data_IF_571564948033
#
_entry.id   IF_571564948033
#
_cell.length_a   1.000
_cell.length_b   1.000
_cell.length_c   1.000
_cell.angle_alpha   90.00
_cell.angle_beta   90.00
_cell.angle_gamma   90.00
#
_symmetry.space_group_name_H-M   'P 1'
#
loop_
_entity.id
_entity.type
_entity.pdbx_description
1 polymer ?
#
# COMPACT_ATOMS: atom_id res chain seq x y z
N UNK A 1 1.48 36.26 -1.36
CA UNK A 1 1.36 34.83 -1.20
C UNK A 1 -0.36 34.95 -1.50
N UNK A 2 -0.83 34.08 -2.61
CA UNK A 2 -2.07 33.95 -2.64
C UNK A 2 -2.34 32.55 -1.75
N UNK A 3 -3.69 33.06 -0.86
CA UNK A 3 -4.05 31.79 -0.13
C UNK A 3 -4.20 30.23 -0.97
N UNK A 4 -3.57 29.69 -1.02
CA UNK A 4 -4.14 28.46 -1.81
C UNK A 4 -5.45 27.52 -0.99
N UNK A 5 -6.30 27.68 -1.76
CA UNK A 5 -8.01 27.02 -1.94
C UNK A 5 -7.42 25.54 -1.62
N UNK A 6 -7.09 25.57 -0.17
CA UNK A 6 -7.52 23.87 0.18
C UNK A 6 -8.72 23.04 -0.20
N UNK A 7 -8.48 21.83 -0.58
CA UNK A 7 -9.45 21.06 -1.29
C UNK A 7 -10.68 21.03 -0.15
N UNK A 8 -11.79 21.67 -0.58
CA UNK A 8 -12.45 21.71 1.36
C UNK A 8 -12.69 20.02 1.95
N UNK A 9 -12.76 19.50 1.02
CA UNK A 9 -13.41 17.99 1.63
C UNK A 9 -12.69 17.01 1.12
N UNK A 10 -11.35 16.68 1.23
CA UNK A 10 -11.16 15.21 0.61
C UNK A 10 -11.54 13.64 1.17
N UNK A 11 -12.33 12.99 0.75
CA UNK A 11 -13.12 11.55 0.96
C UNK A 11 -12.37 10.17 0.32
N UNK A 12 -11.55 9.51 1.40
CA UNK A 12 -11.13 8.66 0.69
C UNK A 12 -12.27 7.68 1.76
N UNK A 13 -12.48 6.33 -0.02
CA UNK A 13 -13.20 5.55 0.61
C UNK A 13 -12.30 4.42 0.13
N UNK A 14 -11.91 3.76 1.73
CA UNK A 14 -10.79 2.66 2.18
C UNK A 14 -11.73 1.18 2.16
N UNK A 15 -13.23 0.98 2.28
CA UNK A 15 -13.70 0.13 2.41
C UNK A 15 -14.33 -0.13 4.15
N UNK A 16 -13.54 0.58 4.97
CA UNK A 16 -13.44 0.59 6.22
C UNK A 16 -13.55 1.63 7.10
N UNK A 17 -14.48 2.15 8.00
CA UNK A 17 -14.89 3.76 8.99
C UNK A 17 -13.82 4.17 9.41
N UNK A 18 -13.04 2.81 9.99
CA UNK A 18 -12.06 3.30 11.27
C UNK A 18 -10.62 4.48 10.94
N UNK A 19 -10.44 5.31 11.22
CA UNK A 19 -9.34 6.32 11.26
C UNK A 19 -8.34 5.79 11.86
N UNK A 20 -7.45 5.95 11.84
CA UNK A 20 -5.69 5.60 11.88
C UNK A 20 -5.37 3.77 11.95
N UNK A 21 -6.27 3.21 11.95
CA UNK A 21 -5.94 1.80 11.20
C UNK A 21 -5.45 1.63 9.75
N UNK A 22 -4.73 1.34 9.34
CA UNK A 22 -4.01 0.84 7.61
C UNK A 22 -5.21 -0.18 7.66
N UNK A 23 -5.32 -0.49 5.60
CA UNK A 23 -6.05 -1.36 5.74
C UNK A 23 -5.03 -2.22 4.84
N UNK A 24 -5.88 -3.37 4.46
CA UNK A 24 -5.68 -4.53 3.76
C UNK A 24 -4.85 -4.15 2.27
N UNK A 25 -5.27 -2.83 1.58
CA UNK A 25 -4.96 -2.59 0.22
C UNK A 25 -3.72 -1.76 0.00
N UNK A 26 -2.49 -2.46 -0.29
CA UNK A 26 -1.69 -1.29 -0.36
C UNK A 26 -2.08 0.12 -0.80
N UNK A 27 -2.62 0.13 -2.26
CA UNK A 27 -3.37 1.38 -2.40
C UNK A 27 -3.59 2.05 -1.95
N UNK A 28 -4.48 2.13 -0.81
CA UNK A 28 -5.22 3.05 -0.19
C UNK A 28 -4.06 3.78 0.72
N UNK A 29 -3.24 2.41 1.45
CA UNK A 29 -2.32 2.46 2.45
C UNK A 29 -1.77 3.33 1.89
N UNK A 30 -0.78 3.64 0.71
CA UNK A 30 0.25 4.15 -0.24
C UNK A 30 -0.57 5.53 -0.16
N UNK A 31 -1.95 5.93 -0.60
CA UNK A 31 -2.33 7.11 -0.91
C UNK A 31 -2.22 7.58 0.30
N UNK A 32 -2.64 6.94 1.19
CA UNK A 32 -3.15 7.91 2.70
C UNK A 32 -2.00 8.37 3.32
N UNK A 33 -0.82 7.45 2.69
CA UNK A 33 0.65 7.66 3.63
C UNK A 33 0.66 8.99 2.64
N UNK A 34 0.78 9.36 1.17
CA UNK A 34 1.31 10.64 0.71
C UNK A 34 0.39 11.82 0.59
N UNK A 35 -0.70 11.52 1.25
CA UNK A 35 -1.51 13.11 1.92
C UNK A 35 -1.16 13.47 3.04
N UNK A 36 -0.64 12.25 4.38
CA UNK A 36 0.09 13.05 5.32
C UNK A 36 1.12 13.47 5.05
N UNK A 37 2.18 12.85 3.99
CA UNK A 37 3.36 13.58 3.90
C UNK A 37 3.26 14.76 2.98
N UNK A 38 1.99 15.31 2.40
CA UNK A 38 1.75 16.97 1.91
C UNK A 38 0.88 17.84 3.13
N UNK A 39 0.99 17.02 4.23
CA UNK A 39 -0.24 18.11 5.59
C UNK A 39 -1.55 18.01 4.61
N UNK A 40 -2.09 17.39 4.02
CA UNK A 40 -2.95 17.32 3.27
C UNK A 40 -4.51 16.28 4.50
N UNK A 41 -5.17 17.21 5.09
CA UNK A 41 -6.10 16.53 5.59
C UNK A 41 -7.40 15.70 4.28
N UNK A 42 -8.07 14.50 5.29
CA UNK A 42 -8.88 14.13 4.44
C UNK A 42 -9.78 13.19 5.26
N UNK A 43 -11.27 12.81 5.07
CA UNK A 43 -11.77 11.70 5.56
C UNK A 43 -11.79 10.65 5.07
N UNK A 44 -12.47 9.72 6.21
CA UNK A 44 -11.91 8.06 5.82
C UNK A 44 -13.64 8.04 5.57
N UNK A 45 -14.34 7.00 4.45
CA UNK A 45 -15.91 6.71 4.45
C UNK A 45 -15.43 4.85 3.94
N UNK A 46 -16.69 4.07 4.61
CA UNK A 46 -16.94 2.85 3.95
C UNK A 46 -17.18 2.75 2.10
N UNK A 47 -17.38 1.87 1.73
CA UNK A 47 -17.62 1.55 0.52
C UNK A 47 -16.50 2.25 -0.95
N UNK A 48 -17.40 2.50 -2.02
CA UNK A 48 -16.87 3.25 -3.20
C UNK A 48 -17.33 4.51 -3.69
N UNK A 49 -16.74 5.26 -4.14
CA UNK A 49 -17.20 6.69 -4.40
C UNK A 49 -18.67 6.74 -5.68
N UNK A 50 -19.48 7.12 -5.62
CA UNK A 50 -20.75 6.71 -6.39
C UNK A 50 -20.85 8.21 -7.30
N UNK A 51 -19.64 8.89 -7.49
CA UNK A 51 -19.60 10.37 -8.19
C UNK A 51 -18.57 10.11 -9.43
N UNK A 52 -19.07 10.75 -10.70
CA UNK A 52 -18.20 11.33 -11.76
C UNK A 52 -16.62 11.34 -11.75
N UNK A 53 -16.05 11.94 -10.60
CA UNK A 53 -14.72 12.82 -10.96
C UNK A 53 -14.13 11.86 -9.59
N UNK A 54 -13.95 10.28 -9.42
CA UNK A 54 -13.86 9.25 -8.85
C UNK A 54 -12.15 9.29 -9.91
N UNK A 55 -11.22 10.00 -9.84
CA UNK A 55 -9.44 9.40 -10.09
C UNK A 55 -9.53 8.10 -9.13
N UNK A 56 -9.25 7.26 -10.55
CA UNK A 56 -8.97 5.59 -10.06
C UNK A 56 -8.16 5.20 -9.62
N UNK A 57 -7.16 5.21 -9.63
CA UNK A 57 -5.64 5.28 -9.97
C UNK A 57 -4.86 6.45 -8.76
N UNK A 58 -4.04 5.77 -7.22
CA UNK A 58 -3.60 6.52 -6.43
C UNK A 58 -2.51 7.74 -7.06
N UNK A 59 -1.95 7.38 -8.30
CA UNK A 59 -1.18 8.48 -8.79
C UNK A 59 -1.94 9.27 -9.46
N UNK A 60 -2.41 9.05 -10.45
CA UNK A 60 -3.54 9.87 -11.16
C UNK A 60 -3.77 10.93 -10.03
N UNK A 61 -4.39 10.41 -8.69
CA UNK A 61 -4.75 11.19 -7.70
C UNK A 61 -3.47 12.11 -7.33
N UNK A 62 -2.46 11.66 -6.69
CA UNK A 62 -1.02 12.41 -6.61
C UNK A 62 -0.75 13.47 -7.80
N UNK A 63 -0.86 13.09 -9.13
CA UNK A 63 -0.23 13.95 -10.07
C UNK A 63 -1.38 14.90 -10.00
N UNK A 64 -2.23 14.90 -9.96
CA UNK A 64 -3.69 15.87 -9.92
C UNK A 64 -3.51 16.92 -9.06
N UNK A 65 -3.11 16.79 -7.76
CA UNK A 65 -2.85 17.29 -6.73
C UNK A 65 -1.37 18.12 -6.62
N UNK A 66 -0.48 17.54 -7.29
CA UNK A 66 0.91 18.35 -7.54
C UNK A 66 1.02 19.36 -8.88
N UNK A 67 0.23 18.90 -9.90
CA UNK A 67 -0.31 19.52 -10.69
C UNK A 67 -1.12 21.21 -10.54
N UNK A 68 -1.78 20.62 -9.89
CA UNK A 68 -2.56 21.81 -8.90
C UNK A 68 -2.23 22.59 -7.89
N UNK A 69 -0.80 22.36 -7.78
CA UNK A 69 0.02 22.83 -6.50
C UNK A 69 -0.41 22.56 -4.93
N UNK A 70 -1.33 21.40 -4.73
CA UNK A 70 -1.52 21.11 -3.28
C UNK A 70 -0.42 20.02 -2.82
N UNK A 71 0.32 19.28 -3.86
CA UNK A 71 1.38 18.72 -3.37
C UNK A 71 2.93 19.04 -4.45
N UNK A 72 3.73 18.93 -3.36
CA UNK A 72 5.24 19.04 -3.54
C UNK A 72 5.38 17.66 -4.65
N UNK A 73 6.14 18.07 -5.92
CA UNK A 73 6.50 16.67 -6.43
C UNK A 73 7.76 15.56 -5.64
N UNK A 74 7.52 14.76 -4.97
CA UNK A 74 8.58 14.35 -4.08
C UNK A 74 10.03 13.47 -4.92
N UNK A 75 9.77 13.55 -6.45
CA UNK A 75 10.93 12.83 -7.40
C UNK A 75 11.21 14.14 -8.23
N UNK A 76 11.04 15.45 -7.57
CA UNK A 76 11.84 16.31 -7.90
C UNK A 76 13.52 16.53 -8.11
N UNK A 77 14.04 15.85 -7.10
CA UNK A 77 15.31 16.23 -6.44
C UNK A 77 15.93 14.77 -7.31
N UNK A 78 15.34 13.65 -7.82
CA UNK A 78 16.18 12.82 -8.24
C UNK A 78 16.20 12.71 -9.55
N UNK A 79 17.46 11.89 -9.95
CA UNK A 79 18.34 11.55 -11.15
C UNK A 79 17.42 11.03 -12.14
N UNK A 80 17.12 11.26 -13.62
CA UNK A 80 16.86 10.56 -14.31
C UNK A 80 16.80 8.76 -14.05
N UNK A 81 17.86 8.33 -13.98
CA UNK A 81 18.33 6.66 -13.17
C UNK A 81 17.64 6.31 -12.07
N UNK A 82 17.64 7.42 -11.29
CA UNK A 82 16.95 7.15 -9.92
C UNK A 82 15.21 6.75 -10.53
N UNK A 83 14.42 7.84 -10.93
CA UNK A 83 13.81 7.97 -11.10
C UNK A 83 12.79 6.65 -12.13
N UNK A 84 14.05 6.02 -13.04
CA UNK A 84 13.69 4.55 -13.87
C UNK A 84 14.00 3.82 -12.83
N UNK A 85 14.47 3.54 -11.85
CA UNK A 85 14.70 2.73 -10.74
C UNK A 85 13.81 2.50 -9.97
N UNK A 86 12.83 3.68 -9.20
CA UNK A 86 11.78 3.92 -8.84
C UNK A 86 11.03 3.45 -9.53
N UNK A 87 10.34 3.59 -10.65
CA UNK A 87 9.20 3.34 -11.97
C UNK A 87 9.57 1.65 -11.86
N UNK A 88 10.92 0.74 -12.21
CA UNK A 88 11.12 -0.33 -11.99
C UNK A 88 9.72 -1.01 -10.84
N UNK A 89 10.96 -0.35 -9.30
CA UNK A 89 10.34 -1.05 -8.43
C UNK A 89 8.87 -1.07 -7.94
N UNK A 90 7.81 0.21 -8.24
CA UNK A 90 6.59 0.31 -8.30
C UNK A 90 5.95 -0.78 -9.29
N UNK A 91 6.46 -0.98 -10.45
CA UNK A 91 5.74 -1.80 -11.54
C UNK A 91 6.15 -3.29 -10.71
N UNK A 92 7.12 -3.28 -10.38
CA UNK A 92 7.42 -5.07 -9.50
C UNK A 92 6.35 -4.75 -8.40
N UNK A 93 6.27 -3.85 -7.61
CA UNK A 93 5.27 -4.42 -6.56
C UNK A 93 3.92 -4.21 -7.00
N UNK A 94 3.64 -3.37 -8.24
CA UNK A 94 2.20 -3.08 -8.58
C UNK A 94 1.14 -4.06 -9.38
N UNK A 95 2.79 -4.50 -10.25
CA UNK A 95 2.13 -5.17 -11.68
C UNK A 95 2.24 -6.30 -11.51
N UNK A 96 3.12 -6.88 -10.19
CA UNK A 96 3.35 -8.06 -10.31
C UNK A 96 3.46 -8.86 -8.40
N UNK A 97 3.96 -8.05 -7.64
CA UNK A 97 3.41 -8.58 -6.38
C UNK A 97 2.62 -8.81 -5.84
N UNK A 98 2.04 -7.54 -6.44
CA UNK A 98 0.37 -7.45 -5.95
C UNK A 98 -0.82 -8.66 -6.69
N UNK A 99 -0.37 -9.24 -7.67
CA UNK A 99 -1.24 -10.35 -8.17
C UNK A 99 -0.84 -11.16 -7.13
N UNK A 100 0.71 -11.94 -7.11
CA UNK A 100 0.91 -13.20 -6.64
C UNK A 100 0.77 -13.03 -5.19
N UNK A 101 0.76 -12.06 -4.45
CA UNK A 101 -0.15 -11.68 -3.42
C UNK A 101 -1.76 -11.80 -3.21
N UNK A 102 -2.31 -11.65 -4.23
CA UNK A 102 -3.70 -11.33 -4.48
C UNK A 102 -4.06 -13.71 -4.24
N UNK A 103 -3.19 -14.34 -5.00
CA UNK A 103 -3.48 -15.16 -5.02
C UNK A 103 -3.45 -16.22 -3.88
N UNK A 104 -2.27 -15.97 -2.83
CA UNK A 104 -2.30 -16.36 -1.26
C UNK A 104 -3.37 -15.72 -0.90
N UNK A 105 -4.28 -14.73 -1.00
CA UNK A 105 -5.36 -13.66 -0.24
C UNK A 105 -6.48 -14.42 -0.81
N UNK A 106 -6.72 -14.14 -1.78
CA UNK A 106 -8.26 -14.87 -2.30
C UNK A 106 -8.62 -16.13 -2.71
N UNK A 107 -7.25 -17.07 -3.29
CA UNK A 107 -7.21 -18.53 -3.43
C UNK A 107 -6.86 -19.04 -2.03
N UNK A 108 -5.61 -19.11 -1.75
CA UNK A 108 -5.00 -19.96 -0.50
C UNK A 108 -5.82 -20.19 0.63
N UNK A 109 -6.02 -18.17 1.18
CA UNK A 109 -6.31 -18.22 2.33
C UNK A 109 -8.11 -17.60 2.19
N UNK A 110 -8.66 -17.58 0.75
CA UNK A 110 -10.30 -17.37 0.73
C UNK A 110 -11.12 -17.47 2.03
N UNK A 111 -11.29 -18.07 2.94
CA UNK A 111 -12.20 -18.29 3.96
C UNK A 111 -11.81 -17.08 4.69
N UNK A 112 -10.09 -16.58 5.29
CA UNK A 112 -9.84 -15.52 5.96
C UNK A 112 -10.55 -14.36 5.44
N UNK A 113 -9.88 -14.38 3.96
CA UNK A 113 -10.12 -12.62 3.28
C UNK A 113 -11.41 -12.78 3.20
N UNK A 114 -12.51 -13.12 2.77
CA UNK A 114 -13.80 -13.55 3.07
C UNK A 114 -14.56 -13.20 3.98
N UNK A 115 -13.90 -13.60 5.30
CA UNK A 115 -14.83 -13.52 6.91
C UNK A 115 -14.40 -11.59 7.59
N UNK A 116 -13.29 -11.57 6.71
CA UNK A 116 -12.97 -10.41 7.13
C UNK A 116 -13.20 -9.06 6.57
N UNK A 117 -13.18 -9.27 5.20
CA UNK A 117 -13.78 -8.31 3.67
C UNK A 117 -15.61 -8.08 3.91
N UNK A 118 -16.09 -9.51 4.23
CA UNK A 118 -17.50 -9.30 4.10
C UNK A 118 -18.20 -9.18 5.35
N UNK A 119 -17.08 -9.05 6.73
CA UNK A 119 -17.65 -9.13 8.08
C UNK A 119 -19.22 -8.69 8.52
N UNK A 120 -19.07 -7.31 7.87
CA UNK A 120 -20.73 -6.66 7.76
C UNK A 120 -21.59 -6.97 6.98
N UNK A 121 -21.83 -8.40 6.32
CA UNK A 121 -23.00 -8.83 5.88
C UNK A 121 -23.27 -10.34 6.81
N UNK A 122 -24.60 -10.62 6.75
CA UNK A 122 -24.97 -11.84 7.51
C UNK A 122 -24.09 -13.29 6.60
N UNK A 123 -24.10 -13.90 7.60
CA UNK A 123 -23.80 -15.51 6.80
C UNK A 123 -23.74 -15.91 5.27
N UNK A 124 -25.35 -15.99 5.02
CA UNK A 124 -25.67 -16.76 3.78
C UNK A 124 -25.38 -15.59 2.43
N UNK A 125 -24.90 -14.24 2.73
CA UNK A 125 -24.71 -13.46 1.59
C UNK A 125 -23.12 -13.21 1.84
N UNK A 126 -22.49 -13.45 2.61
CA UNK A 126 -20.70 -14.11 2.57
C UNK A 126 -20.31 -14.87 1.94
N UNK A 127 -21.21 -16.14 1.72
CA UNK A 127 -21.23 -17.29 0.66
C UNK A 127 -21.72 -16.66 -0.15
N UNK A 128 -22.47 -16.16 -0.78
CA UNK A 128 -23.24 -16.09 -1.97
C UNK A 128 -22.34 -14.56 -2.87
N UNK A 129 -22.44 -13.69 -2.09
CA UNK A 129 -20.87 -12.76 -2.25
C UNK A 129 -19.79 -13.17 -2.35
N UNK A 130 -19.38 -14.03 -1.66
CA UNK A 130 -17.56 -14.29 -1.90
C UNK A 130 -17.35 -15.27 -2.68
N UNK A 131 -18.30 -15.83 -3.35
CA UNK A 131 -17.93 -16.79 -4.04
C UNK A 131 -18.27 -16.32 -5.70
N UNK A 132 -18.89 -15.35 -5.53
CA UNK A 132 -18.73 -14.41 -7.14
C UNK A 132 -17.59 -13.41 -6.93
N UNK A 133 -17.26 -12.85 -5.55
CA UNK A 133 -15.31 -12.10 -5.49
C UNK A 133 -14.45 -13.54 -5.73
N UNK A 134 -14.65 -14.71 -5.34
CA UNK A 134 -13.78 -15.59 -5.54
C UNK A 134 -13.69 -15.91 -7.57
N UNK A 135 -14.41 -16.13 -8.04
CA UNK A 135 -14.25 -16.40 -9.41
C UNK A 135 -14.06 -15.02 -9.88
N UNK A 136 -14.22 -13.75 -9.68
CA UNK A 136 -13.46 -12.43 -10.42
C UNK A 136 -11.80 -13.09 -10.40
N UNK A 137 -11.73 -12.94 -8.73
CA UNK A 137 -10.28 -13.13 -8.50
C UNK A 137 -9.70 -14.10 -9.69
N UNK A 138 -9.91 -15.55 -8.98
CA UNK A 138 -9.21 -16.74 -10.43
C UNK A 138 -9.40 -15.97 -11.78
N UNK A 139 -10.72 -15.81 -12.73
CA UNK A 139 -10.25 -15.39 -13.95
C UNK A 139 -9.81 -13.66 -13.87
N UNK A 140 -9.24 -13.40 -13.12
CA UNK A 140 -8.21 -12.11 -12.98
C UNK A 140 -7.21 -12.23 -13.14
N UNK A 141 -6.48 -13.22 -12.22
CA UNK A 141 -5.66 -14.12 -11.96
C UNK A 141 -4.74 -14.87 -13.55
N UNK A 142 -5.96 -15.50 -13.99
CA UNK A 142 -5.92 -16.32 -15.23
C UNK A 142 -5.36 -15.29 -16.36
N UNK A 143 -6.13 -14.04 -16.47
CA UNK A 143 -6.18 -13.43 -17.28
C UNK A 143 -5.19 -12.56 -17.50
N UNK A 144 -4.31 -12.57 -16.05
CA UNK A 144 -2.81 -11.73 -15.85
C UNK A 144 -1.94 -12.13 -16.15
N UNK A 145 -2.15 -13.54 -15.73
CA UNK A 145 -0.92 -14.75 -16.00
C UNK A 145 -0.60 -15.58 -14.21
N UNK A 146 -0.63 -14.82 -13.67
CA UNK A 146 -0.72 -15.79 -12.00
C UNK A 146 -1.12 -17.04 -12.65
N UNK A 147 -2.38 -16.76 -12.27
CA UNK A 147 -3.14 -18.37 -12.66
C UNK A 147 -2.87 -19.87 -12.94
N UNK A 148 -1.94 -19.06 -14.24
CA UNK A 148 -0.84 -20.57 -14.84
C UNK A 148 0.35 -20.89 -14.31
N UNK A 149 0.70 -20.72 -13.22
CA UNK A 149 1.92 -21.04 -12.25
C UNK A 149 1.09 -22.05 -11.01
N UNK A 150 1.83 -22.84 -10.94
CA UNK A 150 1.45 -23.57 -9.89
C UNK A 150 1.99 -22.97 -8.70
N UNK A 151 1.13 -23.66 -7.32
CA UNK A 151 1.11 -22.64 -5.86
C UNK A 151 2.39 -22.08 -5.43
N UNK A 152 3.33 -23.40 -5.80
CA UNK A 152 4.70 -23.45 -5.39
C UNK A 152 5.69 -22.64 -6.22
N UNK A 153 5.75 -22.35 -7.32
CA UNK A 153 6.14 -21.14 -8.08
C UNK A 153 5.61 -20.15 -7.80
N UNK A 154 4.18 -19.84 -7.51
CA UNK A 154 3.95 -18.57 -7.17
C UNK A 154 4.37 -18.17 -5.61
N UNK A 155 4.57 -18.73 -5.12
CA UNK A 155 4.94 -18.47 -3.60
C UNK A 155 6.61 -18.18 -3.58
N UNK A 156 7.19 -19.26 -4.81
CA UNK A 156 8.55 -18.87 -5.18
C UNK A 156 9.09 -17.52 -5.52
N UNK A 157 8.04 -16.94 -6.49
CA UNK A 157 8.31 -15.76 -6.77
C UNK A 157 7.92 -14.62 -6.20
N UNK A 158 7.11 -14.31 -5.08
CA UNK A 158 6.42 -13.96 -4.05
C UNK A 158 7.59 -13.67 -3.08
N UNK A 159 8.61 -15.20 -2.21
CA UNK A 159 9.76 -15.01 -1.54
C UNK A 159 10.88 -13.86 -2.62
N UNK A 160 11.16 -14.50 -3.80
CA UNK A 160 12.22 -13.32 -4.34
C UNK A 160 12.05 -12.31 -4.54
N UNK A 161 11.03 -11.78 -4.87
CA UNK A 161 10.51 -10.50 -4.80
C UNK A 161 11.07 -9.63 -3.47
N UNK A 162 10.47 -10.60 -2.27
CA UNK A 162 10.07 -9.92 -1.05
C UNK A 162 11.98 -9.93 -0.72
N UNK A 163 12.56 -10.75 -1.19
CA UNK A 163 13.94 -11.21 -0.61
C UNK A 163 14.99 -9.72 -1.37
N UNK A 164 14.69 -9.15 -2.76
CA UNK A 164 15.42 -8.23 -3.56
C UNK A 164 14.95 -6.88 -2.90
N UNK A 165 13.72 -6.95 -2.51
CA UNK A 165 13.26 -5.21 -1.62
C UNK A 165 13.70 -5.60 -0.53
N UNK A 166 14.10 -6.68 0.17
CA UNK A 166 15.13 -6.44 1.68
C UNK A 166 16.06 -6.19 1.18
N UNK A 167 16.79 -6.94 0.42
CA UNK A 167 18.28 -6.27 -0.15
C UNK A 167 18.63 -5.05 -0.24
N UNK A 168 17.42 -4.53 -1.02
CA UNK A 168 17.75 -2.86 -1.50
C UNK A 168 17.22 -2.06 0.07
N UNK A 169 16.19 -1.93 0.74
CA UNK A 169 16.34 -1.79 1.80
C UNK A 169 17.27 -1.67 3.12
N UNK A 170 18.02 -3.10 2.95
CA UNK A 170 19.08 -3.07 4.08
C UNK A 170 20.33 -2.32 3.54
N UNK A 171 20.75 -2.21 1.99
CA UNK A 171 21.43 -1.27 1.66
C UNK A 171 21.21 -0.01 1.90
N UNK A 172 20.05 0.58 2.44
CA UNK A 172 19.88 1.95 2.27
C UNK A 172 20.22 2.15 4.20
N UNK A 173 19.87 0.93 4.54
CA UNK A 173 19.41 0.94 6.21
C UNK A 173 20.96 1.41 6.62
N UNK A 174 21.83 0.27 6.24
CA UNK A 174 23.06 0.38 6.92
C UNK A 174 24.00 1.69 6.39
N UNK A 175 23.36 2.69 5.64
CA UNK A 175 24.21 3.67 5.50
C UNK A 175 23.57 5.14 6.19
N UNK A 176 21.84 4.27 7.03
CA UNK A 176 21.37 5.45 7.79
C UNK A 176 21.80 4.73 9.25
N UNK A 177 22.38 3.58 9.68
CA UNK A 177 21.76 3.19 11.21
C UNK A 177 22.13 4.35 12.31
N UNK A 178 23.08 5.02 12.29
CA UNK A 178 23.92 5.66 13.21
C UNK A 178 22.96 7.21 13.13
N UNK A 179 22.20 7.60 12.36
CA UNK A 179 20.97 8.55 12.10
C UNK A 179 19.57 7.94 13.24
N UNK A 180 19.44 9.23 13.96
CA UNK A 180 17.97 9.42 14.39
C UNK A 180 16.69 9.40 13.31
N UNK A 181 16.04 8.87 13.64
CA UNK A 181 15.05 9.03 12.34
C UNK A 181 14.65 7.79 11.19
N UNK A 182 13.69 8.33 10.08
CA UNK A 182 13.65 7.57 8.94
C UNK A 182 14.80 7.02 7.95
N UNK A 183 14.69 6.17 7.64
CA UNK A 183 15.73 5.74 6.60
C UNK A 183 14.38 5.61 5.11
N UNK A 184 15.09 6.34 3.87
CA UNK A 184 14.30 6.15 2.67
C UNK A 184 14.99 5.24 1.87
N UNK A 185 14.43 5.21 1.03
CA UNK A 185 15.23 4.03 -0.49
C UNK A 185 16.43 4.51 -0.64
N UNK A 186 16.49 6.12 -0.89
CA UNK A 186 17.94 6.27 -1.85
C UNK A 186 19.09 6.66 -0.65
N UNK A 187 18.47 6.66 0.70
CA UNK A 187 19.39 6.98 2.04
C UNK A 187 19.62 8.20 1.91
N UNK A 188 18.77 9.34 1.57
CA UNK A 188 18.61 10.71 1.73
C UNK A 188 17.67 11.17 2.93
N UNK A 189 17.93 12.36 3.20
CA UNK A 189 16.67 12.89 4.34
C UNK A 189 15.57 12.85 4.22
N UNK A 190 15.03 12.75 2.45
CA UNK A 190 13.71 12.57 2.06
C UNK A 190 13.16 11.65 1.01
N UNK A 191 11.66 11.17 1.10
CA UNK A 191 11.19 10.10 0.69
C UNK A 191 10.73 10.84 -0.71
N UNK A 192 10.68 9.23 -1.58
CA UNK A 192 10.05 9.45 -2.87
C UNK A 192 9.16 8.89 -2.84
N UNK A 193 8.67 9.00 -3.86
CA UNK A 193 6.62 8.29 -4.23
C UNK A 193 6.93 7.42 -4.19
N UNK A 194 7.78 6.46 -5.13
CA UNK A 194 8.12 5.08 -3.99
C UNK A 194 8.45 4.28 -2.68
N UNK A 195 9.16 5.17 -2.19
CA UNK A 195 8.91 4.92 -0.55
C UNK A 195 7.16 4.66 -0.21
N UNK A 196 6.39 5.56 -0.76
CA UNK A 196 5.44 5.32 -0.66
C UNK A 196 4.01 3.98 -0.59
N UNK A 197 5.15 3.58 -1.91
CA UNK A 197 4.88 2.65 -2.70
C UNK A 197 5.05 1.10 -1.46
N UNK A 198 6.32 1.27 -1.97
CA UNK A 198 7.18 0.06 -0.90
C UNK A 198 6.47 -0.09 0.92
N UNK A 199 6.39 1.37 1.62
CA UNK A 199 5.47 1.75 2.41
C UNK A 199 4.34 0.82 2.75
N UNK A 200 3.53 1.09 1.80
CA UNK A 200 2.02 0.32 1.40
C UNK A 200 1.96 -1.36 1.19
N UNK A 201 2.57 -1.14 0.30
CA UNK A 201 3.03 -3.03 0.33
C UNK A 201 3.55 -3.38 1.65
N UNK A 202 4.62 -3.19 2.22
CA UNK A 202 5.03 -3.92 3.29
C UNK A 202 3.82 -3.85 4.30
N UNK A 203 3.15 -2.39 4.71
CA UNK A 203 2.25 -2.62 5.81
C UNK A 203 1.22 -3.66 5.36
N UNK A 204 0.52 -3.43 3.95
CA UNK A 204 -0.28 -4.57 3.37
C UNK A 204 0.40 -5.96 3.72
N UNK A 205 1.29 -6.76 3.73
CA UNK A 205 1.81 -7.78 4.08
C UNK A 205 1.90 -8.13 5.64
N UNK A 206 2.07 -7.06 6.41
CA UNK A 206 2.34 -7.34 8.00
C UNK A 206 0.94 -7.28 8.71
N UNK A 207 -0.33 -6.81 8.06
CA UNK A 207 -1.38 -6.61 8.45
C UNK A 207 -2.80 -7.61 8.06
N UNK A 208 -2.55 -8.50 6.92
CA UNK A 208 -3.41 -9.06 5.91
C UNK A 208 -2.90 -10.26 6.41
N UNK A 209 -4.22 -10.80 7.43
CA UNK A 209 -4.30 -11.83 8.55
C UNK A 209 -4.26 -13.01 7.60
N UNK A 210 -4.84 -12.97 6.34
CA UNK A 210 -5.16 -14.03 5.36
C UNK A 210 -3.81 -13.62 3.84
N UNK A 211 -2.62 -13.37 4.35
CA UNK A 211 -1.31 -13.72 3.97
C UNK A 211 -0.22 -14.00 4.86
N UNK A 212 -0.14 -15.08 5.52
CA UNK A 212 0.37 -16.05 6.63
C UNK A 212 1.58 -16.24 5.90
N UNK A 213 2.02 -16.41 4.82
CA UNK A 213 3.33 -16.74 4.26
C UNK A 213 4.20 -15.71 3.80
N UNK A 214 3.70 -14.53 3.28
CA UNK A 214 4.07 -13.22 3.32
C UNK A 214 4.42 -12.43 5.00
N UNK A 215 4.81 -13.40 5.95
CA UNK A 215 5.14 -12.44 6.63
C UNK A 215 6.76 -12.34 6.88
N UNK A 216 6.92 -11.30 6.59
CA UNK A 216 7.46 -9.73 6.93
C UNK A 216 8.00 -9.83 8.04
N UNK A 217 7.29 -9.87 9.32
CA UNK A 217 7.36 -10.07 10.51
C UNK A 217 9.16 -10.46 11.23
N UNK A 218 9.60 -11.11 9.81
CA UNK A 218 11.07 -11.32 11.11
C UNK A 218 12.27 -10.53 10.22
N UNK A 219 12.37 -9.43 9.36
CA UNK A 219 12.96 -8.64 8.59
C UNK A 219 13.11 -7.58 9.34
N UNK A 220 13.94 -7.09 10.06
CA UNK A 220 14.60 -5.86 10.88
C UNK A 220 13.93 -4.81 9.59
N UNK A 221 14.59 -4.55 8.27
CA UNK A 221 15.10 -3.60 7.62
C UNK A 221 13.10 -3.11 6.99
N UNK A 222 12.53 -3.93 7.12
CA UNK A 222 11.25 -4.00 6.66
C UNK A 222 10.65 -3.23 8.05
N UNK A 223 10.25 -4.01 9.15
CA UNK A 223 9.73 -3.36 10.37
C UNK A 223 10.08 -1.39 10.70
N UNK A 224 11.94 -1.30 10.70
CA UNK A 224 12.21 0.01 10.66
C UNK A 224 11.24 0.88 9.53
N UNK A 225 11.66 0.74 8.18
CA UNK A 225 11.19 1.65 7.02
C UNK A 225 9.84 1.95 7.60
N UNK A 226 8.98 0.66 8.01
CA UNK A 226 7.76 1.03 8.37
C UNK A 226 7.07 1.66 9.87
N UNK A 227 7.88 1.72 10.88
CA UNK A 227 8.34 2.32 12.18
C UNK A 227 8.76 3.63 12.27
N UNK A 228 9.71 4.00 11.39
CA UNK A 228 9.79 5.37 11.52
C UNK A 228 10.12 6.50 10.35
N UNK A 229 9.30 6.48 9.11
CA UNK A 229 9.11 6.57 8.13
C UNK A 229 7.79 7.50 8.11
N UNK A 230 6.89 6.86 8.65
CA UNK A 230 5.43 7.11 8.44
C UNK A 230 4.66 7.19 9.71
N UNK A 231 5.32 6.97 10.72
CA UNK A 231 4.59 7.43 12.21
C UNK A 231 4.91 8.70 12.97
N UNK A 232 6.43 8.95 12.57
CA UNK A 232 7.25 9.73 13.78
C UNK A 232 6.96 11.63 13.44
N UNK A 233 6.12 11.91 12.05
CA UNK A 233 5.85 13.09 12.22
C UNK A 233 4.43 13.84 12.08
N UNK A 234 3.36 12.77 12.82
CA UNK A 234 2.34 13.38 13.27
C UNK A 234 1.62 12.13 13.85
N UNK A 235 2.55 11.50 15.24
CA UNK A 235 1.78 10.93 16.62
C UNK A 235 0.51 11.04 16.66
N UNK A 236 -0.07 12.63 16.48
CA UNK A 236 -1.70 13.24 17.17
C UNK A 236 -2.76 12.93 16.46
N UNK A 237 -2.38 11.79 15.36
CA UNK A 237 -3.53 11.00 14.49
C UNK A 237 -3.94 9.61 14.81
N UNK A 238 -2.78 9.14 15.61
CA UNK A 238 -2.99 7.90 16.22
C UNK A 238 -3.56 7.43 17.21
N UNK A 239 -4.62 8.71 17.88
CA UNK A 239 -5.29 8.49 19.39
C UNK A 239 -6.58 7.36 18.89
N UNK A 240 -6.66 6.82 18.21
CA UNK A 240 -7.92 5.69 18.27
C UNK A 240 -7.24 3.99 17.83
N UNK A 241 -7.43 3.61 19.05
CA UNK A 241 -6.83 1.72 19.24
C UNK A 241 -7.30 0.78 18.34
N UNK A 242 -6.64 0.43 17.28
CA UNK A 242 -6.74 -0.82 16.18
C UNK A 242 -7.24 -1.96 17.41
N UNK A 243 -8.28 -2.16 17.45
CA UNK A 243 -8.05 -3.90 18.04
C UNK A 243 -8.09 -4.70 16.76
N UNK A 244 -7.11 -5.52 16.34
CA UNK A 244 -7.19 -6.77 15.58
C UNK A 244 -8.80 -7.21 15.37
#
# INVERSE_FOLDING_TARGET
MSTMDTPSNITIFRGFPEKGCYTWSPFVTKLEARLRFGGISYNVESGSPMKLQSLADSDLIVRSFIVSGHLEDLNASISPVQKAQDLSIKALLENRLYFLQGYERWIENYYTMRAKILGGMSWPLQVVVGNIIYNINVRTMQGQGTGTFFPEEIAAFRAEIWESLNAILSASYTQHRDSEGPFWRWGEDAPTETDGVVFGFIISGLICSAGPTTTLRTMEPFLHHARLGWLSRHADLAGGGCHS
#
